data_IF_889790192336
#
_entry.id   IF_889790192336
#
_cell.length_a   1.000
_cell.length_b   1.000
_cell.length_c   1.000
_cell.angle_alpha   90.00
_cell.angle_beta   90.00
_cell.angle_gamma   90.00
#
_symmetry.space_group_name_H-M   'P 1'
#
loop_
_entity.id
_entity.type
_entity.pdbx_description
1 polymer ?
#
# COMPACT_ATOMS: atom_id res chain seq x y z
N UNK A 1 -19.67 0.67 4.05
CA UNK A 1 -18.20 1.73 4.70
C UNK A 1 -18.94 2.67 5.57
N UNK A 2 -18.20 3.13 6.29
CA UNK A 2 -18.63 4.32 6.73
C UNK A 2 -18.23 5.70 6.12
N UNK A 3 -19.51 6.01 6.04
CA UNK A 3 -19.66 7.62 4.45
C UNK A 3 -18.84 8.81 4.66
N UNK A 4 -18.31 8.63 6.28
CA UNK A 4 -17.11 9.86 6.56
C UNK A 4 -15.62 9.90 6.50
N UNK A 5 -15.64 8.36 6.14
CA UNK A 5 -14.26 8.15 6.18
C UNK A 5 -13.49 7.40 5.02
N UNK A 6 -11.98 7.97 4.71
CA UNK A 6 -11.46 7.77 4.14
C UNK A 6 -11.44 6.16 3.25
N UNK A 7 -12.13 6.07 2.14
CA UNK A 7 -11.89 5.13 0.56
C UNK A 7 -10.87 5.50 -0.22
N UNK A 8 -9.59 4.54 -0.15
CA UNK A 8 -8.87 4.27 -1.35
C UNK A 8 -8.45 3.49 -2.02
N UNK A 9 -9.13 3.02 -3.37
CA UNK A 9 -8.59 2.46 -4.48
C UNK A 9 -7.70 2.19 -5.36
N UNK A 10 -7.07 1.43 -5.02
CA UNK A 10 -5.76 1.41 -5.83
C UNK A 10 -5.42 -0.25 -6.81
N UNK A 11 -5.60 -0.25 -8.02
CA UNK A 11 -5.28 -1.28 -8.86
C UNK A 11 -3.64 -1.48 -8.65
N UNK A 12 -3.39 -3.01 -8.52
CA UNK A 12 -2.21 -3.17 -7.72
C UNK A 12 -1.73 -3.40 -9.26
N UNK A 13 -2.43 -4.06 -10.36
CA UNK A 13 -1.56 -4.20 -11.91
C UNK A 13 -1.03 -2.78 -12.04
N UNK A 14 -1.68 -1.60 -11.85
CA UNK A 14 -0.90 -0.29 -12.49
C UNK A 14 0.02 0.01 -11.69
N UNK A 15 0.92 -0.62 -10.16
CA UNK A 15 2.27 -0.33 -9.87
C UNK A 15 3.10 -0.92 -10.65
N UNK A 16 4.27 -0.11 -10.42
CA UNK A 16 5.47 -1.41 -10.85
C UNK A 16 5.89 -2.06 -9.61
N UNK A 17 6.08 -3.08 -10.02
CA UNK A 17 6.68 -4.14 -8.89
C UNK A 17 7.81 -3.69 -8.27
N UNK A 18 8.33 -2.92 -8.31
CA UNK A 18 9.38 -2.38 -7.62
C UNK A 18 9.08 -1.47 -6.81
N UNK A 19 7.91 -0.59 -6.47
CA UNK A 19 7.35 0.61 -6.11
C UNK A 19 6.29 -0.20 -5.06
N UNK A 20 5.58 -1.26 -5.44
CA UNK A 20 4.43 -1.62 -4.88
C UNK A 20 4.94 -1.22 -3.23
N UNK A 21 5.79 -1.56 -2.60
CA UNK A 21 5.66 -1.87 -0.89
C UNK A 21 5.77 -0.10 -0.47
N UNK A 22 6.65 0.43 -1.23
CA UNK A 22 6.86 1.93 -1.32
C UNK A 22 5.43 2.22 -1.19
N UNK A 23 4.46 2.15 -1.79
CA UNK A 23 3.70 2.88 -2.22
C UNK A 23 2.51 2.18 -1.24
N UNK A 24 2.27 1.31 -0.79
CA UNK A 24 1.25 0.14 0.24
C UNK A 24 1.66 0.82 1.21
N UNK A 25 3.10 0.44 1.82
CA UNK A 25 3.67 0.78 3.19
C UNK A 25 3.90 2.69 3.11
N UNK A 26 4.04 2.94 2.46
CA UNK A 26 5.06 4.12 2.29
C UNK A 26 6.41 3.90 2.54
N UNK A 27 7.43 5.20 1.87
CA UNK A 27 9.11 4.91 2.67
C UNK A 27 9.40 6.09 3.31
N UNK A 28 10.43 6.19 3.80
CA UNK A 28 10.69 7.43 4.15
C UNK A 28 12.30 7.90 3.27
N UNK A 29 12.52 9.16 3.44
CA UNK A 29 13.91 9.66 2.49
C UNK A 29 15.13 8.49 2.66
N UNK A 30 15.48 8.49 1.56
CA UNK A 30 16.97 7.12 1.65
C UNK A 30 16.48 5.66 1.85
N UNK A 31 15.63 5.31 2.17
CA UNK A 31 14.83 3.42 2.05
C UNK A 31 15.11 2.94 0.88
N UNK A 32 15.74 4.09 -0.52
CA UNK A 32 15.84 3.33 -1.66
C UNK A 32 16.62 4.40 -2.16
N UNK A 33 17.53 4.09 -3.40
CA UNK A 33 18.06 4.97 -4.50
C UNK A 33 16.82 5.61 -5.34
N UNK A 34 16.62 7.00 -5.59
CA UNK A 34 15.35 7.50 -5.65
C UNK A 34 14.09 7.81 -4.37
N UNK A 35 14.83 7.18 -3.11
CA UNK A 35 13.14 7.73 -1.92
C UNK A 35 13.71 9.24 -1.62
N UNK A 36 13.87 10.27 -2.47
CA UNK A 36 13.87 11.42 -2.60
C UNK A 36 13.49 12.65 -1.19
N UNK A 37 12.45 12.08 -0.67
CA UNK A 37 11.24 12.41 -0.28
C UNK A 37 10.38 11.42 0.93
N UNK A 38 9.83 11.56 2.14
CA UNK A 38 8.97 10.90 2.84
C UNK A 38 7.77 10.76 1.69
N UNK A 39 7.30 9.77 1.34
CA UNK A 39 6.13 8.78 0.47
C UNK A 39 4.76 7.98 1.59
N UNK A 40 3.88 8.55 2.18
CA UNK A 40 2.58 8.48 2.47
C UNK A 40 2.42 7.18 2.01
N UNK A 41 2.27 5.56 2.78
CA UNK A 41 1.34 4.95 1.62
C UNK A 41 0.17 4.37 2.03
N UNK A 42 -0.72 3.73 1.43
CA UNK A 42 -1.85 3.61 0.79
C UNK A 42 -2.64 2.94 2.34
N UNK A 43 -2.19 2.99 3.48
CA UNK A 43 -2.37 1.82 4.11
C UNK A 43 -2.89 3.22 5.05
N UNK A 44 -1.78 3.88 5.19
CA UNK A 44 -1.56 5.00 6.11
C UNK A 44 -2.97 6.18 5.60
N UNK A 45 -2.72 6.48 4.17
CA UNK A 45 -4.11 7.39 3.60
C UNK A 45 -5.41 6.94 3.85
N UNK A 46 -5.42 5.49 4.03
CA UNK A 46 -6.67 4.99 4.20
C UNK A 46 -7.19 4.55 5.63
N UNK A 47 -6.32 5.17 6.05
CA UNK A 47 -6.64 4.83 8.01
C UNK A 47 -7.61 5.28 8.86
N UNK A 48 -8.01 4.44 9.17
CA UNK A 48 -9.92 4.59 10.36
C UNK A 48 -10.70 4.30 8.88
N UNK A 49 -10.44 4.15 7.39
CA UNK A 49 -11.57 4.05 6.75
C UNK A 49 -11.13 2.75 5.89
N UNK A 50 -11.48 2.50 4.63
CA UNK A 50 -11.01 1.60 3.72
C UNK A 50 -10.32 1.47 2.55
N UNK A 51 -9.13 0.65 2.68
CA UNK A 51 -8.48 0.22 1.37
C UNK A 51 -8.68 -1.01 0.52
N UNK A 52 -9.18 -0.59 -0.36
CA UNK A 52 -9.67 -1.53 -1.91
C UNK A 52 -8.28 -1.91 -2.69
N UNK A 53 -8.45 -3.09 -2.66
CA UNK A 53 -6.64 -3.55 -3.50
C UNK A 53 -7.87 -4.52 -4.81
N UNK A 54 -7.73 -3.74 -5.77
CA UNK A 54 -8.04 -4.48 -7.52
C UNK A 54 -7.03 -4.89 -7.27
N UNK A 55 -7.05 -6.11 -8.78
CA UNK A 55 -5.59 -6.71 -8.92
C UNK A 55 -4.65 -7.79 -7.92
N UNK A 56 -5.28 -7.83 -6.85
CA UNK A 56 -4.39 -8.48 -6.03
C UNK A 56 -3.41 -9.46 -6.14
N UNK A 57 -3.72 -10.18 -7.54
CA UNK A 57 -2.72 -11.60 -7.65
C UNK A 57 -1.62 -10.80 -8.53
N UNK A 58 -1.64 -9.41 -8.97
CA UNK A 58 -0.43 -9.15 -9.54
C UNK A 58 0.80 -8.64 -8.56
N UNK A 59 0.13 -8.22 -7.28
CA UNK A 59 1.27 -8.05 -6.55
C UNK A 59 2.49 -8.55 -6.58
N UNK A 60 3.64 -8.57 -6.16
CA UNK A 60 4.72 -9.37 -6.23
C UNK A 60 4.53 -10.28 -4.91
N UNK A 61 5.01 -10.86 -4.69
CA UNK A 61 4.79 -12.48 -3.84
C UNK A 61 5.54 -11.95 -2.21
N UNK A 62 6.72 -10.70 -2.36
CA UNK A 62 6.84 -9.99 -1.04
C UNK A 62 5.52 -9.00 -0.45
N UNK A 63 4.85 -8.64 -1.32
CA UNK A 63 4.04 -7.55 -1.24
C UNK A 63 2.68 -8.60 -0.24
N UNK A 64 2.07 -9.88 -1.46
CA UNK A 64 1.65 -10.67 -0.60
C UNK A 64 1.56 -11.34 0.88
N UNK A 65 2.92 -11.45 0.86
CA UNK A 65 3.39 -11.50 2.68
C UNK A 65 2.94 -10.37 3.59
N UNK A 66 3.88 -9.12 2.98
CA UNK A 66 3.37 -8.16 3.64
C UNK A 66 1.60 -8.09 4.03
N UNK A 67 0.73 -8.06 3.46
CA UNK A 67 -0.46 -8.13 3.15
C UNK A 67 -1.09 -8.80 4.33
N UNK A 68 -0.82 -10.29 4.25
CA UNK A 68 -1.07 -11.05 5.19
C UNK A 68 -0.87 -10.94 6.23
N UNK A 69 0.41 -10.43 6.40
CA UNK A 69 0.59 -10.06 8.04
C UNK A 69 -0.04 -8.78 8.62
N UNK A 70 -0.36 -8.24 7.85
CA UNK A 70 -1.24 -7.02 8.01
C UNK A 70 -2.64 -7.01 8.93
N UNK A 71 -3.48 -8.52 7.47
CA UNK A 71 -4.75 -8.67 8.40
C UNK A 71 -5.07 -9.87 9.44
N UNK A 72 -3.66 -10.60 9.85
CA UNK A 72 -3.94 -11.61 10.46
C UNK A 72 -2.80 -10.94 11.73
N UNK A 73 -2.79 -9.52 11.94
CA UNK A 73 -2.14 -8.67 13.00
C UNK A 73 -2.88 -7.85 13.36
N UNK A 74 -3.94 -7.37 12.88
CA UNK A 74 -5.07 -6.43 13.44
C UNK A 74 -6.03 -7.11 14.07
#
# INVERSE_FOLDING_TARGET
MRRDKPFVSVNLGAIPRELAAAELFGARKGAFTGAVRDQTGFFQAAHEGALFLDEVGEAPAEVQVMLLCVLESV
#
